data_IF_400206302902
#
_entry.id   IF_400206302902
#
_cell.length_a   1.000
_cell.length_b   1.000
_cell.length_c   1.000
_cell.angle_alpha   90.00
_cell.angle_beta   90.00
_cell.angle_gamma   90.00
#
_symmetry.space_group_name_H-M   'P 1'
#
loop_
_entity.id
_entity.type
_entity.pdbx_description
1 polymer ?
#
# COMPACT_ATOMS: atom_id res chain seq x y z
N UNK A 1 -10.57 9.25 -17.06
CA UNK A 1 -11.79 9.56 -16.02
C UNK A 1 -11.16 10.15 -14.69
N UNK A 2 -12.20 11.03 -14.68
CA UNK A 2 -11.15 12.26 -13.42
C UNK A 2 -11.00 11.38 -12.34
N UNK A 3 -9.80 11.20 -11.73
CA UNK A 3 -9.53 10.49 -10.66
C UNK A 3 -10.28 11.82 -9.52
N UNK A 4 -11.31 11.29 -8.80
CA UNK A 4 -12.04 12.26 -7.57
C UNK A 4 -10.94 12.07 -6.41
N UNK A 5 -10.66 13.20 -6.13
CA UNK A 5 -9.85 13.27 -5.05
C UNK A 5 -10.50 12.78 -3.41
N UNK A 6 -11.63 12.96 -4.04
CA UNK A 6 -12.80 12.50 -2.70
C UNK A 6 -13.10 10.59 -2.51
N UNK A 7 -12.20 10.07 -3.95
CA UNK A 7 -12.52 8.37 -3.87
C UNK A 7 -11.39 8.20 -2.66
N UNK A 8 -12.14 7.62 -1.81
CA UNK A 8 -11.65 7.00 -0.88
C UNK A 8 -11.02 5.62 -1.63
N UNK A 9 -11.44 4.53 -2.12
CA UNK A 9 -11.13 3.54 -2.81
C UNK A 9 -10.05 3.72 -3.52
N UNK A 10 -10.09 4.74 -4.16
CA UNK A 10 -9.31 5.16 -5.18
C UNK A 10 -7.50 5.66 -4.13
N UNK A 11 -7.85 6.68 -3.19
CA UNK A 11 -6.75 6.84 -2.36
C UNK A 11 -5.98 5.62 -1.55
N UNK A 12 -7.03 4.73 -1.30
CA UNK A 12 -6.56 3.48 -0.53
C UNK A 12 -5.64 2.46 -1.69
N UNK A 13 -5.94 2.56 -2.88
CA UNK A 13 -4.68 1.81 -3.97
C UNK A 13 -3.73 2.34 -4.02
N UNK A 14 -3.80 3.82 -4.45
CA UNK A 14 -2.66 4.82 -4.17
C UNK A 14 -1.50 4.36 -2.93
N UNK A 15 -2.11 4.58 -1.57
CA UNK A 15 -1.73 3.95 -0.41
C UNK A 15 -0.68 3.21 -0.35
N UNK A 16 -1.67 1.93 -0.65
CA UNK A 16 -0.91 0.54 -0.95
C UNK A 16 0.09 0.35 -1.73
N UNK A 17 -0.15 0.88 -3.31
CA UNK A 17 0.87 0.98 -4.12
C UNK A 17 2.23 1.48 -3.62
N UNK A 18 2.06 2.51 -2.61
CA UNK A 18 3.39 3.57 -2.17
C UNK A 18 4.14 2.37 -1.16
N UNK A 19 3.03 1.47 -0.10
CA UNK A 19 3.92 1.05 0.53
C UNK A 19 4.39 0.41 0.93
N UNK A 20 3.84 -0.77 -0.54
CA UNK A 20 4.53 -2.13 -1.07
C UNK A 20 5.51 -1.39 -1.90
N UNK A 21 5.95 -0.64 -2.56
CA UNK A 21 7.10 -0.05 -3.13
C UNK A 21 7.90 0.35 -1.69
N UNK A 22 7.99 0.82 -1.18
CA UNK A 22 8.48 1.15 0.52
C UNK A 22 8.95 2.71 0.19
N UNK A 23 7.76 3.09 -0.18
CA UNK A 23 7.33 4.58 -0.18
C UNK A 23 6.41 5.30 1.25
N UNK A 24 6.59 4.65 2.69
CA UNK A 24 5.40 4.66 3.27
C UNK A 24 4.98 6.55 3.11
N UNK A 25 5.98 7.47 3.20
CA UNK A 25 6.02 8.32 3.44
C UNK A 25 4.93 9.38 2.21
N UNK A 26 5.11 8.49 0.83
CA UNK A 26 4.18 9.24 -0.09
C UNK A 26 2.86 9.11 0.07
N UNK A 27 3.29 7.47 1.25
CA UNK A 27 1.12 6.91 1.43
C UNK A 27 0.54 7.59 1.99
N UNK A 28 0.96 7.99 3.62
CA UNK A 28 0.92 8.58 4.76
C UNK A 28 0.43 10.14 3.93
N UNK A 29 1.32 10.61 2.90
CA UNK A 29 0.79 12.03 2.00
C UNK A 29 -0.34 11.84 1.77
N UNK A 30 -0.49 10.98 0.97
CA UNK A 30 -2.11 10.48 0.03
C UNK A 30 -3.17 10.23 1.19
N UNK A 31 -3.00 9.98 2.04
CA UNK A 31 -3.77 9.96 3.70
C UNK A 31 -4.40 11.19 4.11
N UNK A 32 -3.19 12.06 4.35
CA UNK A 32 -3.47 13.47 5.06
C UNK A 32 -4.31 14.36 4.17
N UNK A 33 -3.71 14.28 2.61
CA UNK A 33 -4.45 15.03 2.13
C UNK A 33 -5.99 14.79 1.45
N UNK A 34 -6.40 13.52 1.59
CA UNK A 34 -8.03 13.06 1.48
C UNK A 34 -8.39 13.34 2.86
N UNK A 35 -8.23 13.21 4.16
CA UNK A 35 -8.21 13.51 5.61
C UNK A 35 -8.81 14.92 5.64
N UNK A 36 -7.70 15.98 5.03
CA UNK A 36 -8.06 17.19 4.88
C UNK A 36 -9.17 17.55 3.94
N UNK A 37 -9.64 17.21 2.77
CA UNK A 37 -10.40 17.42 1.72
C UNK A 37 -11.97 16.93 2.07
N UNK A 38 -12.08 15.75 2.53
CA UNK A 38 -13.37 15.21 3.50
C UNK A 38 -13.55 15.83 4.75
N UNK A 39 -12.47 16.19 4.99
CA UNK A 39 -12.70 17.61 6.77
C UNK A 39 -13.32 19.16 5.83
N UNK A 40 -12.92 19.58 5.06
CA UNK A 40 -12.98 20.75 4.63
C UNK A 40 -14.39 20.63 3.71
N UNK A 41 -14.49 19.74 2.81
CA UNK A 41 -15.29 19.67 2.20
C UNK A 41 -17.00 19.04 2.53
N UNK A 42 -16.61 18.27 3.39
CA UNK A 42 -17.99 17.29 3.74
C UNK A 42 -18.36 17.19 5.22
N UNK A 43 -17.40 17.80 6.08
CA UNK A 43 -17.17 17.80 7.40
C UNK A 43 -16.88 16.28 7.98
N UNK A 44 -16.22 15.14 7.39
CA UNK A 44 -16.17 14.11 7.65
C UNK A 44 -15.06 13.56 8.16
N UNK A 45 -14.42 12.51 8.63
CA UNK A 45 -13.82 11.80 8.95
C UNK A 45 -13.50 10.70 7.86
N UNK A 46 -12.17 10.21 7.37
CA UNK A 46 -12.11 8.79 6.50
C UNK A 46 -12.70 7.90 7.08
N UNK A 47 -13.19 6.97 6.12
CA UNK A 47 -14.14 5.55 6.66
C UNK A 47 -12.97 5.06 6.92
N UNK A 48 -13.58 3.49 8.27
CA UNK A 48 -12.69 2.89 8.87
C UNK A 48 -11.62 1.94 8.08
N UNK A 49 -11.87 1.56 6.92
CA UNK A 49 -10.92 0.93 6.05
C UNK A 49 -9.52 1.63 5.62
N UNK A 50 -10.22 3.26 5.43
CA UNK A 50 -8.65 4.07 5.40
C UNK A 50 -8.25 4.38 6.08
N UNK A 51 -8.69 4.73 7.76
CA UNK A 51 -8.12 4.23 9.04
C UNK A 51 -7.18 3.49 9.21
N UNK A 52 -7.95 1.75 8.83
CA UNK A 52 -6.96 0.77 9.43
C UNK A 52 -5.80 0.67 8.42
N UNK A 53 -5.24 1.12 7.14
CA UNK A 53 -4.74 1.36 6.35
C UNK A 53 -3.61 1.85 6.74
N UNK A 54 -4.21 3.54 7.29
CA UNK A 54 -2.98 4.37 7.67
C UNK A 54 -2.41 3.87 9.09
N UNK A 55 -3.28 2.94 9.91
CA UNK A 55 -2.69 2.49 11.26
C UNK A 55 -1.64 0.95 10.71
N UNK A 56 -2.01 0.23 9.86
CA UNK A 56 -1.23 -0.55 9.54
C UNK A 56 0.70 0.03 8.59
N UNK A 57 0.15 1.07 8.02
CA UNK A 57 1.48 2.07 7.40
C UNK A 57 2.29 2.28 8.55
N UNK A 58 1.63 3.16 9.74
CA UNK A 58 2.50 3.55 10.66
C UNK A 58 3.04 2.51 11.27
N UNK A 59 2.37 1.46 11.71
CA UNK A 59 2.83 0.29 12.55
C UNK A 59 4.06 -0.55 11.47
N UNK A 60 4.45 -0.52 10.34
CA UNK A 60 4.72 -1.21 8.89
C UNK A 60 4.19 -2.49 9.29
N UNK A 61 2.73 -2.51 8.89
CA UNK A 61 2.78 -4.39 9.24
C UNK A 61 2.05 -4.45 7.43
N UNK A 62 2.98 -3.67 6.86
CA UNK A 62 2.87 -3.82 5.25
C UNK A 62 3.91 -4.57 4.61
N UNK A 63 3.65 -5.42 3.60
CA UNK A 63 4.57 -6.18 2.58
C UNK A 63 5.57 -5.39 1.68
N UNK A 64 6.41 -5.19 2.40
CA UNK A 64 7.40 -4.20 0.50
C UNK A 64 7.66 -5.24 0.00
N UNK A 65 7.62 -4.82 -1.12
CA UNK A 65 8.36 -5.47 -2.30
C UNK A 65 9.89 -5.30 -1.79
N UNK A 66 10.14 -6.70 -1.63
CA UNK A 66 11.88 -7.03 -1.57
C UNK A 66 12.38 -6.64 -3.05
N UNK A 67 13.61 -5.87 -3.09
CA UNK A 67 14.15 -6.25 -4.71
C UNK A 67 14.98 -7.01 -4.96
N UNK A 68 15.06 -8.29 -3.95
CA UNK A 68 15.90 -9.42 -4.38
C UNK A 68 14.21 -10.55 -4.37
N UNK A 69 14.25 -10.75 -5.54
CA UNK A 69 14.00 -11.88 -5.74
C UNK A 69 14.96 -13.06 -6.40
N UNK A 70 15.23 -14.05 -5.53
CA UNK A 70 16.09 -14.72 -6.15
C UNK A 70 15.60 -15.57 -6.75
N UNK A 71 15.94 -15.75 -8.48
CA UNK A 71 15.64 -16.83 -9.06
C UNK A 71 15.36 -18.34 -8.22
N UNK A 72 14.25 -18.89 -7.83
CA UNK A 72 14.55 -19.95 -7.13
C UNK A 72 14.86 -21.45 -7.87
N UNK A 73 16.42 -21.41 -7.98
CA UNK A 73 17.07 -22.59 -8.31
C UNK A 73 16.41 -23.68 -8.09
N UNK A 74 15.34 -24.59 -9.02
CA UNK A 74 14.54 -25.70 -8.21
C UNK A 74 15.96 -26.57 -8.81
N UNK A 75 16.71 -27.24 -7.65
CA UNK A 75 18.14 -28.21 -8.25
C UNK A 75 16.70 -29.37 -8.19
N UNK A 76 17.24 -29.80 -9.93
CA UNK A 76 16.50 -30.91 -10.34
C UNK A 76 17.80 -32.06 -9.80
N UNK A 77 17.89 -32.26 -8.68
CA UNK A 77 18.64 -34.08 -8.37
C UNK A 77 18.11 -34.96 -9.37
N UNK A 78 18.62 -34.99 -10.62
CA UNK A 78 19.24 -35.84 -11.33
C UNK A 78 20.25 -37.13 -10.13
N UNK A 79 19.46 -38.06 -9.98
CA UNK A 79 19.87 -39.14 -9.51
C UNK A 79 20.41 -39.61 -10.53
N UNK A 80 22.23 -39.68 -10.84
CA UNK A 80 23.03 -40.44 -11.43
C UNK A 80 23.27 -41.34 -10.97
N UNK A 81 22.77 -43.06 -11.68
CA UNK A 81 23.98 -44.30 -11.47
C UNK A 81 23.76 -44.68 -9.97
N UNK A 82 23.17 -46.00 -10.59
CA UNK A 82 24.40 -47.35 -10.32
C UNK A 82 23.16 -48.52 -11.14
#
# INVERSE_FOLDING_TARGET
>A
STTDPLDEAAVRTVMRAEAVEGRPALALAAYAALRERLADQLGADPAAATEELHMAILRGEFPIRSPWRAPSVVSHIAGADR
#
